data_IF_100339534327
#
_entry.id   IF_100339534327
#
_cell.length_a   1.000
_cell.length_b   1.000
_cell.length_c   1.000
_cell.angle_alpha   90.00
_cell.angle_beta   90.00
_cell.angle_gamma   90.00
#
_symmetry.space_group_name_H-M   'P 1'
#
loop_
_entity.id
_entity.type
_entity.pdbx_description
1 polymer ?
#
# COMPACT_ATOMS: atom_id res chain seq x y z
N UNK A 1 34.51 14.80 -25.56
CA UNK A 1 35.14 13.59 -24.57
C UNK A 1 34.60 12.53 -25.48
N UNK A 2 35.61 11.69 -25.18
CA UNK A 2 35.29 10.34 -25.56
C UNK A 2 34.19 9.48 -24.77
N UNK A 3 32.96 8.61 -25.36
CA UNK A 3 32.40 7.86 -24.26
C UNK A 3 33.17 7.46 -23.03
N UNK A 4 34.58 6.77 -23.31
CA UNK A 4 34.60 6.30 -22.36
C UNK A 4 35.72 7.18 -21.49
N UNK A 5 36.24 7.77 -21.63
CA UNK A 5 36.51 9.36 -20.70
C UNK A 5 35.20 9.50 -19.75
N UNK A 6 34.27 9.58 -20.18
CA UNK A 6 32.80 10.34 -19.74
C UNK A 6 32.35 9.08 -18.55
N UNK A 7 33.02 7.71 -19.04
CA UNK A 7 32.77 6.66 -17.86
C UNK A 7 33.61 6.51 -17.14
N UNK A 8 34.69 7.05 -17.27
CA UNK A 8 36.34 7.04 -16.71
C UNK A 8 36.53 5.51 -16.77
N UNK A 9 36.48 4.79 -17.79
CA UNK A 9 37.14 3.85 -17.93
C UNK A 9 37.86 3.58 -19.21
N UNK A 10 38.93 2.62 -19.68
CA UNK A 10 39.80 2.38 -20.92
C UNK A 10 38.35 1.75 -21.74
N UNK A 11 38.55 1.30 -22.66
CA UNK A 11 38.01 0.69 -23.76
C UNK A 11 37.65 -0.44 -23.62
N UNK A 12 36.53 -1.05 -23.76
CA UNK A 12 36.71 -2.80 -22.65
C UNK A 12 35.25 -3.17 -23.56
N UNK A 13 35.51 -4.36 -24.16
CA UNK A 13 34.46 -5.20 -24.32
C UNK A 13 33.50 -5.85 -23.42
N UNK A 14 34.02 -5.63 -21.92
CA UNK A 14 33.21 -6.18 -20.68
C UNK A 14 32.05 -5.66 -20.08
N UNK A 15 30.54 -6.29 -20.66
CA UNK A 15 29.50 -5.52 -20.36
C UNK A 15 29.55 -5.16 -18.55
N UNK A 16 30.15 -6.24 -18.15
CA UNK A 16 29.80 -5.68 -16.60
C UNK A 16 30.47 -5.15 -16.27
N UNK A 17 31.75 -4.66 -16.50
CA UNK A 17 32.92 -3.64 -16.34
C UNK A 17 32.29 -1.74 -16.25
N UNK A 18 31.44 -1.85 -17.31
CA UNK A 18 30.91 -0.98 -18.09
C UNK A 18 29.38 -0.68 -17.15
N UNK A 19 28.82 -1.61 -16.85
CA UNK A 19 27.83 -1.49 -15.59
C UNK A 19 28.15 -0.95 -14.10
N UNK A 20 29.58 -1.81 -13.56
CA UNK A 20 29.61 -1.23 -12.37
C UNK A 20 30.27 0.29 -12.59
N UNK A 21 30.90 0.97 -13.60
CA UNK A 21 31.39 2.16 -13.61
C UNK A 21 30.57 2.97 -13.69
N UNK A 22 29.39 2.27 -14.39
CA UNK A 22 28.13 3.21 -14.76
C UNK A 22 27.26 3.83 -13.62
N UNK A 23 27.12 2.57 -12.29
CA UNK A 23 26.70 2.24 -11.09
C UNK A 23 27.55 3.17 -10.38
N UNK A 24 29.10 3.21 -10.33
CA UNK A 24 29.57 4.23 -9.25
C UNK A 24 29.20 5.74 -9.74
N UNK A 25 29.23 6.04 -11.29
CA UNK A 25 29.22 7.89 -11.72
C UNK A 25 27.62 7.78 -11.40
N UNK A 26 26.73 6.97 -11.15
CA UNK A 26 25.07 7.51 -10.87
C UNK A 26 25.21 7.87 -9.25
N UNK A 27 26.27 7.74 -8.55
CA UNK A 27 26.40 8.02 -7.46
C UNK A 27 26.62 9.88 -7.14
N UNK A 28 26.99 9.90 -8.00
CA UNK A 28 28.13 11.62 -8.59
C UNK A 28 27.10 12.55 -9.35
N UNK A 29 26.39 11.63 -10.74
CA UNK A 29 24.86 12.41 -11.64
C UNK A 29 23.97 11.81 -11.16
N UNK A 30 23.30 12.60 -11.06
CA UNK A 30 21.81 12.19 -10.64
C UNK A 30 20.80 13.09 -11.09
N UNK A 31 19.70 12.33 -12.12
CA UNK A 31 18.38 12.92 -13.36
C UNK A 31 17.87 14.22 -12.33
N UNK A 32 18.27 14.52 -10.57
CA UNK A 32 17.40 15.79 -10.00
C UNK A 32 18.17 16.46 -10.27
N UNK A 33 19.89 16.28 -10.07
CA UNK A 33 20.41 17.48 -9.80
C UNK A 33 21.40 17.96 -10.63
N UNK A 34 21.77 17.13 -11.47
CA UNK A 34 22.05 17.62 -13.05
C UNK A 34 21.49 16.97 -14.01
N UNK A 35 20.25 17.24 -14.52
CA UNK A 35 19.78 16.53 -15.55
C UNK A 35 20.05 16.85 -16.73
N UNK A 36 21.24 17.76 -17.22
CA UNK A 36 22.09 17.55 -18.41
C UNK A 36 23.21 16.34 -18.33
N UNK A 37 23.72 16.08 -17.23
CA UNK A 37 25.05 15.44 -16.93
C UNK A 37 24.45 14.04 -16.87
N UNK A 38 23.08 13.81 -15.78
CA UNK A 38 22.89 12.66 -15.95
C UNK A 38 22.49 12.13 -17.19
N UNK A 39 22.20 12.92 -18.45
CA UNK A 39 21.42 12.50 -19.36
C UNK A 39 22.82 12.85 -20.67
N UNK A 40 23.96 12.94 -20.26
CA UNK A 40 25.33 12.98 -20.77
C UNK A 40 25.93 11.46 -20.41
N UNK A 41 25.62 11.31 -19.26
CA UNK A 41 26.19 9.61 -18.58
C UNK A 41 25.47 8.75 -19.26
N UNK A 42 24.36 8.62 -19.35
CA UNK A 42 23.02 7.76 -19.95
C UNK A 42 23.50 7.61 -21.69
N UNK A 43 23.61 8.60 -21.83
CA UNK A 43 23.81 8.53 -23.44
C UNK A 43 25.38 7.52 -23.72
N UNK A 44 26.32 8.21 -22.85
CA UNK A 44 27.99 8.02 -22.62
C UNK A 44 27.38 5.76 -22.76
N UNK A 45 26.96 5.87 -21.49
CA UNK A 45 26.87 4.39 -21.34
C UNK A 45 26.13 3.55 -22.32
N UNK A 46 24.50 4.26 -22.86
CA UNK A 46 23.60 3.58 -23.86
C UNK A 46 24.88 3.01 -25.34
N UNK A 47 25.95 3.78 -25.68
CA UNK A 47 27.03 4.18 -26.67
C UNK A 47 28.14 3.17 -26.49
N UNK A 48 28.67 3.12 -25.17
CA UNK A 48 29.60 1.97 -24.73
C UNK A 48 29.08 0.64 -24.72
N UNK A 49 27.82 0.21 -24.18
CA UNK A 49 27.17 -0.80 -24.27
C UNK A 49 26.77 -1.14 -26.03
N UNK A 50 26.60 -0.28 -26.96
CA UNK A 50 27.01 -0.70 -28.22
C UNK A 50 27.85 -0.67 -28.65
N UNK A 51 28.88 -0.31 -28.45
CA UNK A 51 30.28 -0.31 -28.91
C UNK A 51 30.70 -1.69 -28.45
N UNK A 52 30.55 -2.32 -27.52
CA UNK A 52 30.69 -3.10 -26.59
C UNK A 52 30.83 -4.74 -27.20
N UNK A 53 29.47 -4.79 -27.65
CA UNK A 53 28.59 -5.52 -28.39
C UNK A 53 29.27 -5.78 -29.89
N UNK A 54 29.17 -4.42 -30.53
CA UNK A 54 30.17 -4.32 -31.66
C UNK A 54 31.93 -5.20 -31.86
N UNK A 55 32.17 -4.52 -30.88
CA UNK A 55 33.67 -5.49 -30.68
C UNK A 55 33.45 -6.66 -30.54
N UNK A 56 32.77 -7.27 -29.97
CA UNK A 56 32.34 -8.97 -29.90
C UNK A 56 31.61 -9.64 -31.34
N UNK A 57 31.41 -8.84 -31.64
CA UNK A 57 30.83 -8.93 -33.72
C UNK A 57 32.00 -9.01 -34.66
N UNK A 58 32.95 -8.37 -34.65
CA UNK A 58 34.08 -8.23 -35.63
C UNK A 58 34.99 -9.33 -35.76
N UNK A 59 35.19 -10.18 -37.03
CA UNK A 59 36.47 -10.48 -36.74
C UNK A 59 37.90 -10.03 -37.16
N UNK A 60 38.94 -10.42 -36.74
CA UNK A 60 40.30 -9.91 -36.50
C UNK A 60 41.04 -9.26 -37.64
N UNK A 61 41.23 -8.23 -37.71
CA UNK A 61 42.44 -7.02 -38.48
C UNK A 61 41.71 -5.57 -38.62
N UNK A 62 42.35 -4.69 -38.31
CA UNK A 62 43.87 -4.59 -38.49
C UNK A 62 43.97 -2.90 -37.85
N UNK A 63 45.39 -3.41 -37.50
CA UNK A 63 46.45 -2.27 -36.47
C UNK A 63 45.98 -1.07 -37.96
N UNK A 64 45.60 0.23 -37.35
CA UNK A 64 46.65 1.68 -37.29
C UNK A 64 47.08 2.55 -36.27
N UNK A 65 48.35 2.96 -36.06
CA UNK A 65 48.29 3.82 -35.33
C UNK A 65 48.49 4.72 -35.83
N UNK A 66 48.12 6.04 -34.82
CA UNK A 66 48.84 7.46 -35.23
C UNK A 66 49.12 7.53 -33.57
N UNK A 67 50.73 7.50 -33.67
CA UNK A 67 51.39 8.67 -32.63
C UNK A 67 51.58 10.35 -33.33
N UNK A 68 51.62 11.05 -31.96
CA UNK A 68 52.29 12.47 -32.33
C UNK A 68 52.47 12.87 -30.77
N UNK A 69 53.50 12.78 -30.65
CA UNK A 69 53.81 13.83 -29.40
C UNK A 69 53.90 15.51 -29.53
N UNK A 70 53.35 16.21 -28.47
CA UNK A 70 53.92 17.37 -28.29
C UNK A 70 53.82 17.54 -26.51
N UNK A 71 55.68 17.67 -26.17
CA UNK A 71 55.61 18.53 -25.14
C UNK A 71 55.58 19.96 -24.49
N UNK A 72 54.51 20.02 -23.64
CA UNK A 72 55.41 21.34 -22.68
C UNK A 72 55.10 21.69 -21.31
N UNK A 73 56.44 22.26 -20.96
CA UNK A 73 57.07 22.06 -19.51
C UNK A 73 56.11 23.14 -18.87
N UNK A 74 55.79 22.79 -17.30
CA UNK A 74 55.26 23.46 -16.85
C UNK A 74 55.76 23.20 -14.87
N UNK A 75 56.66 23.61 -14.74
CA UNK A 75 57.11 24.22 -13.09
C UNK A 75 56.11 23.44 -12.18
N UNK A 76 56.82 22.64 -11.36
CA UNK A 76 56.66 22.42 -9.91
C UNK A 76 56.49 22.96 -8.98
N UNK A 77 55.36 24.03 -8.86
CA UNK A 77 55.23 24.49 -6.89
C UNK A 77 55.79 23.82 -6.13
N UNK A 78 57.01 24.12 -5.68
CA UNK A 78 57.85 23.79 -4.11
C UNK A 78 56.53 24.42 -3.21
N UNK A 79 55.95 23.23 -2.44
CA UNK A 79 54.86 23.05 -1.05
C UNK A 79 56.10 23.85 -0.11
N UNK A 80 55.19 25.04 0.24
CA UNK A 80 55.80 25.69 1.42
C UNK A 80 55.90 24.75 2.61
N UNK A 81 56.69 24.04 3.04
CA UNK A 81 57.17 23.52 3.92
C UNK A 81 57.02 24.23 5.97
N UNK A 82 55.65 24.00 5.80
CA UNK A 82 55.36 24.80 7.32
C UNK A 82 53.58 24.54 7.35
N UNK A 83 53.11 23.21 7.81
CA UNK A 83 51.91 22.62 8.75
C UNK A 83 52.22 21.29 8.65
N UNK A 84 53.13 20.25 8.89
CA UNK A 84 52.75 18.75 9.15
C UNK A 84 52.79 18.82 10.67
N UNK A 85 52.90 19.71 11.87
CA UNK A 85 52.54 19.93 12.99
C UNK A 85 50.99 19.91 13.32
N UNK A 86 49.83 21.05 13.15
CA UNK A 86 49.04 21.40 13.15
C UNK A 86 47.68 20.37 12.51
N UNK A 87 47.84 20.11 11.38
CA UNK A 87 46.98 19.02 10.61
C UNK A 87 46.97 18.02 11.34
N UNK A 88 47.45 17.53 11.48
CA UNK A 88 47.84 16.03 12.60
C UNK A 88 47.09 15.96 14.32
N UNK A 89 47.00 17.15 14.95
CA UNK A 89 46.81 17.89 16.05
C UNK A 89 45.27 18.75 15.77
N UNK A 90 44.77 18.66 14.63
CA UNK A 90 43.48 19.30 14.15
C UNK A 90 42.91 18.13 13.57
N UNK A 91 42.98 16.94 13.49
CA UNK A 91 42.56 15.94 13.22
C UNK A 91 42.60 15.01 14.14
N UNK A 92 42.99 15.50 15.02
CA UNK A 92 42.61 14.52 16.40
C UNK A 92 42.02 15.25 17.38
N UNK A 93 42.12 16.76 17.24
CA UNK A 93 40.96 17.64 17.95
C UNK A 93 39.58 17.81 17.69
N UNK A 94 39.19 17.66 15.86
CA UNK A 94 38.50 17.24 15.33
C UNK A 94 37.88 16.20 15.57
N UNK A 95 38.34 14.65 16.17
CA UNK A 95 37.67 13.76 16.02
C UNK A 95 36.91 13.84 17.96
N UNK A 96 37.57 14.84 18.89
CA UNK A 96 36.98 14.85 20.20
C UNK A 96 35.85 15.75 20.33
N UNK A 97 35.62 16.66 19.05
CA UNK A 97 34.35 17.30 19.39
C UNK A 97 33.04 16.66 19.30
N UNK A 98 32.00 16.73 20.65
CA UNK A 98 31.41 16.34 20.35
C UNK A 98 30.44 15.77 19.05
N UNK A 99 29.76 17.28 18.40
CA UNK A 99 29.44 17.22 17.59
C UNK A 99 29.55 15.97 16.57
N UNK A 100 30.93 16.23 16.31
CA UNK A 100 31.84 15.34 15.35
C UNK A 100 31.62 13.83 15.51
N UNK A 101 31.79 13.31 17.25
CA UNK A 101 31.76 12.27 17.66
C UNK A 101 30.36 11.57 17.60
N UNK A 102 29.21 12.78 17.31
CA UNK A 102 27.94 12.25 17.04
C UNK A 102 27.34 11.81 15.93
N UNK A 103 28.20 12.78 15.21
CA UNK A 103 27.72 12.61 13.58
C UNK A 103 28.29 11.04 13.23
N UNK A 104 29.50 11.00 13.39
CA UNK A 104 30.25 9.68 12.82
C UNK A 104 29.36 8.20 13.32
N UNK A 105 28.62 8.51 14.51
CA UNK A 105 27.50 7.37 15.14
C UNK A 105 26.44 7.37 14.57
N UNK A 106 26.24 8.54 13.90
CA UNK A 106 24.84 8.47 12.74
C UNK A 106 25.41 7.28 11.38
N UNK A 107 26.54 7.71 10.74
CA UNK A 107 26.79 6.97 10.05
C UNK A 107 27.36 5.44 10.01
N UNK A 108 28.32 5.51 11.35
CA UNK A 108 28.17 4.11 11.70
C UNK A 108 26.90 3.43 11.42
N UNK A 109 25.67 4.43 12.76
CA UNK A 109 24.31 3.44 12.65
C UNK A 109 23.55 2.88 11.39
N UNK A 110 23.79 3.94 10.01
CA UNK A 110 23.43 4.13 8.89
C UNK A 110 24.37 2.81 7.99
N UNK A 111 25.53 2.80 8.15
CA UNK A 111 26.40 2.01 7.84
C UNK A 111 25.84 0.31 7.27
N UNK A 112 25.56 -0.36 9.33
CA UNK A 112 25.00 -1.25 8.93
C UNK A 112 23.21 -1.06 9.31
N UNK A 113 23.13 -2.29 7.91
CA UNK A 113 21.18 -1.78 7.30
C UNK A 113 20.99 -2.65 8.17
N UNK A 114 21.06 -3.76 9.25
CA UNK A 114 20.38 -4.67 9.99
C UNK A 114 20.23 -3.74 11.14
N UNK A 115 21.40 -2.40 11.91
CA UNK A 115 21.35 -1.76 13.35
C UNK A 115 20.37 -0.84 12.47
N UNK A 116 20.17 -0.11 11.22
CA UNK A 116 19.41 1.04 11.15
C UNK A 116 17.83 1.11 10.65
N UNK A 117 17.32 0.01 10.72
CA UNK A 117 16.06 -0.86 10.91
C UNK A 117 15.49 -0.72 12.09
N UNK A 118 15.94 -1.12 13.10
CA UNK A 118 15.88 -1.42 14.88
C UNK A 118 15.50 0.04 15.22
N UNK A 119 14.55 0.83 16.17
CA UNK A 119 14.17 1.67 16.28
C UNK A 119 14.98 1.78 17.90
N UNK A 120 14.99 0.58 18.49
CA UNK A 120 15.76 0.61 19.53
C UNK A 120 17.12 1.70 19.66
N UNK A 121 18.42 0.85 18.15
CA UNK A 121 19.49 1.63 17.90
C UNK A 121 19.53 3.35 17.70
N UNK A 122 18.43 3.56 17.26
CA UNK A 122 18.28 5.17 16.92
C UNK A 122 17.83 5.67 18.49
N UNK A 123 16.84 5.13 18.97
CA UNK A 123 16.59 5.74 20.18
C UNK A 123 17.36 5.91 21.71
N UNK A 124 18.36 4.86 21.66
CA UNK A 124 19.50 4.56 22.48
C UNK A 124 20.65 5.77 21.55
N UNK A 125 20.67 5.84 20.37
CA UNK A 125 21.96 7.00 20.05
C UNK A 125 21.44 8.51 19.93
N UNK A 126 19.73 8.64 20.07
CA UNK A 126 19.43 9.92 19.89
C UNK A 126 19.07 10.67 21.53
N UNK A 127 19.14 9.61 22.66
CA UNK A 127 19.02 9.80 24.05
C UNK A 127 20.22 10.36 24.49
N UNK A 128 21.35 10.73 23.65
CA UNK A 128 22.61 11.15 24.41
C UNK A 128 22.33 12.92 24.31
N UNK A 129 23.26 13.03 25.57
CA UNK A 129 23.18 14.53 26.24
C UNK A 129 23.24 15.30 24.63
N UNK A 130 24.29 15.08 24.14
CA UNK A 130 24.99 16.27 23.24
C UNK A 130 23.73 16.76 22.22
N UNK A 131 22.69 15.94 22.13
CA UNK A 131 21.25 16.52 21.21
C UNK A 131 21.07 17.75 22.40
N UNK A 132 20.69 17.52 23.58
CA UNK A 132 19.85 18.37 24.46
C UNK A 132 21.00 19.45 24.93
N UNK A 133 22.14 19.48 24.30
CA UNK A 133 23.25 20.82 24.61
C UNK A 133 22.46 22.03 23.61
N UNK A 134 22.08 23.05 24.01
CA UNK A 134 21.48 24.72 23.16
C UNK A 134 22.41 24.34 21.83
N UNK A 135 24.00 24.79 22.40
CA UNK A 135 25.16 24.67 21.63
C UNK A 135 25.57 24.11 20.35
N UNK A 136 25.27 22.58 20.63
CA UNK A 136 25.23 22.06 19.39
C UNK A 136 23.99 21.15 18.88
N UNK A 137 22.75 21.53 19.48
CA UNK A 137 21.50 21.45 18.96
C UNK A 137 21.02 21.67 17.42
N UNK A 138 21.13 22.80 16.99
CA UNK A 138 21.43 23.43 15.40
C UNK A 138 22.47 22.35 15.03
N UNK A 139 23.63 22.90 15.78
CA UNK A 139 25.15 22.30 14.56
C UNK A 139 24.09 20.90 14.08
N UNK A 140 24.19 19.76 14.69
CA UNK A 140 23.60 18.89 14.79
C UNK A 140 22.26 18.57 14.11
N UNK A 141 21.43 19.40 13.91
CA UNK A 141 20.43 19.39 13.23
C UNK A 141 20.33 19.90 11.78
N UNK A 142 21.41 20.56 11.77
CA UNK A 142 22.09 21.27 10.27
C UNK A 142 22.32 19.96 9.45
N UNK A 143 23.43 19.12 10.57
CA UNK A 143 23.89 18.27 9.55
C UNK A 143 23.61 16.92 9.11
N UNK A 144 22.45 16.48 10.30
CA UNK A 144 21.34 15.67 10.00
C UNK A 144 20.86 15.77 8.85
N UNK A 145 20.01 17.13 8.70
CA UNK A 145 19.23 17.47 7.85
C UNK A 145 19.66 17.01 6.02
N UNK A 146 21.58 17.58 6.30
CA UNK A 146 22.27 17.05 5.16
C UNK A 146 22.59 15.80 4.93
N UNK A 147 22.76 15.44 6.11
CA UNK A 147 22.93 13.48 5.87
C UNK A 147 21.87 12.73 5.53
N UNK A 148 20.55 13.24 5.81
CA UNK A 148 19.29 12.54 5.45
C UNK A 148 18.91 12.36 4.14
N UNK A 149 19.43 13.95 3.49
CA UNK A 149 19.39 14.19 2.06
C UNK A 149 19.94 12.65 1.06
N UNK A 150 20.80 12.70 1.90
CA UNK A 150 21.60 11.53 1.14
C UNK A 150 21.67 9.72 1.52
N UNK A 151 21.17 9.85 2.99
CA UNK A 151 20.98 9.04 2.96
C UNK A 151 19.63 8.88 3.99
N UNK A 152 18.62 8.04 3.42
CA UNK A 152 17.10 8.55 3.67
C UNK A 152 16.48 7.32 3.59
N UNK A 153 17.25 5.86 3.42
CA UNK A 153 16.22 4.52 3.57
C UNK A 153 16.30 4.26 4.72
N UNK A 154 14.77 4.55 5.76
CA UNK A 154 14.76 4.16 6.73
C UNK A 154 12.97 3.71 6.45
N UNK A 155 12.65 3.01 7.69
CA UNK A 155 11.52 2.19 7.81
C UNK A 155 10.85 4.10 8.76
N UNK A 156 9.24 3.70 8.64
CA UNK A 156 8.39 4.78 8.99
C UNK A 156 8.53 5.14 10.56
N UNK A 157 9.40 4.20 10.85
CA UNK A 157 8.93 4.18 12.61
C UNK A 157 10.46 4.86 13.10
N UNK A 158 11.24 4.68 12.05
CA UNK A 158 12.82 6.04 12.26
C UNK A 158 12.17 7.13 11.83
N UNK A 159 11.74 7.70 10.78
CA UNK A 159 11.49 9.04 10.87
C UNK A 159 10.42 9.49 11.63
N UNK A 160 9.59 8.60 12.22
CA UNK A 160 8.83 8.77 13.23
C UNK A 160 9.56 9.22 14.72
N UNK A 161 10.60 9.04 14.82
CA UNK A 161 11.49 8.90 15.71
C UNK A 161 11.78 10.37 16.02
N UNK A 162 12.71 10.68 14.45
CA UNK A 162 13.71 11.86 14.13
C UNK A 162 12.70 12.98 14.36
N UNK A 163 11.52 13.29 13.61
CA UNK A 163 10.61 14.15 13.61
C UNK A 163 10.16 13.84 15.22
N UNK A 164 10.17 13.38 16.22
CA UNK A 164 9.70 13.35 17.42
C UNK A 164 10.97 14.23 18.35
N UNK A 165 12.39 14.25 17.86
CA UNK A 165 13.32 15.09 18.50
C UNK A 165 13.29 16.42 17.98
N UNK A 166 13.85 16.27 16.84
CA UNK A 166 13.93 17.76 16.10
C UNK A 166 12.65 18.42 15.44
N UNK A 167 11.57 17.50 15.95
CA UNK A 167 10.13 18.52 15.67
C UNK A 167 9.81 18.85 14.24
N UNK A 168 10.46 18.53 12.91
CA UNK A 168 10.67 19.07 11.55
C UNK A 168 8.98 19.51 11.23
N UNK A 169 8.52 18.45 11.17
CA UNK A 169 6.28 18.89 11.40
C UNK A 169 6.23 20.33 11.67
N UNK A 170 6.82 20.49 12.96
CA UNK A 170 6.23 21.72 13.85
C UNK A 170 6.82 22.62 13.28
N UNK A 171 8.00 22.73 12.46
CA UNK A 171 9.13 23.51 12.48
C UNK A 171 8.90 23.89 10.76
N UNK A 172 8.15 23.76 10.11
CA UNK A 172 8.33 23.62 8.87
C UNK A 172 8.54 25.10 8.02
N UNK A 173 7.63 26.25 8.42
CA UNK A 173 7.58 27.54 7.83
C UNK A 173 9.42 27.75 8.53
N UNK A 174 10.09 27.72 9.69
CA UNK A 174 11.09 27.75 9.34
C UNK A 174 12.36 27.17 8.95
N UNK A 175 12.07 26.20 8.55
CA UNK A 175 13.39 24.82 8.45
C UNK A 175 13.08 26.19 6.35
N UNK A 176 11.99 25.70 6.08
CA UNK A 176 11.35 26.29 4.52
C UNK A 176 12.71 27.74 4.19
N UNK A 177 12.00 28.34 4.98
CA UNK A 177 13.02 29.62 5.19
C UNK A 177 15.05 29.12 5.08
N UNK A 178 15.45 28.23 5.55
CA UNK A 178 16.91 27.96 5.83
C UNK A 178 17.18 27.08 5.00
N UNK A 179 16.42 26.08 4.37
CA UNK A 179 16.79 24.62 3.77
C UNK A 179 16.02 24.71 2.39
N UNK A 180 14.94 25.57 2.08
CA UNK A 180 14.00 25.26 0.67
C UNK A 180 13.26 24.79 1.35
N UNK A 181 11.73 25.23 0.03
CA UNK A 181 10.74 23.91 0.32
C UNK A 181 10.63 22.95 -0.37
N UNK A 182 11.80 22.51 -1.26
CA UNK A 182 12.03 21.16 -2.05
C UNK A 182 12.71 20.28 -0.82
N UNK A 183 13.14 20.67 -0.23
CA UNK A 183 14.04 19.59 1.72
C UNK A 183 13.09 19.37 2.59
N UNK A 184 12.65 20.50 2.63
CA UNK A 184 11.49 20.28 3.81
C UNK A 184 10.24 19.61 3.32
N UNK A 185 9.70 19.63 2.04
CA UNK A 185 9.01 18.77 1.31
C UNK A 185 9.29 17.15 1.19
N UNK A 186 10.74 17.44 1.12
CA UNK A 186 10.86 16.13 0.51
C UNK A 186 11.36 15.16 2.63
N UNK A 187 11.55 15.95 3.40
CA UNK A 187 11.29 15.45 4.65
C UNK A 187 10.10 14.90 5.10
N UNK A 188 9.10 15.80 5.11
CA UNK A 188 7.61 15.30 5.34
C UNK A 188 6.97 14.65 4.91
N UNK A 189 7.30 14.23 3.65
CA UNK A 189 6.68 13.10 2.53
C UNK A 189 7.20 12.06 3.26
N UNK A 190 8.85 11.94 4.25
CA UNK A 190 9.08 10.67 4.77
C UNK A 190 8.64 10.34 6.22
N UNK A 191 8.42 11.55 6.63
CA UNK A 191 7.40 11.74 8.33
C UNK A 191 6.36 11.32 7.85
N UNK A 192 5.35 11.73 6.54
CA UNK A 192 4.39 11.25 6.74
C UNK A 192 3.77 9.94 6.35
N UNK A 193 4.76 9.11 6.25
CA UNK A 193 4.51 7.59 5.45
C UNK A 193 4.39 7.13 4.33
N UNK A 194 3.86 8.32 3.78
CA UNK A 194 3.48 8.46 1.80
C UNK A 194 4.44 7.38 1.15
N UNK A 195 5.66 7.46 0.96
CA UNK A 195 6.92 6.74 0.55
C UNK A 195 7.17 5.74 1.53
N UNK A 196 6.46 5.23 1.97
CA UNK A 196 7.00 4.18 3.13
C UNK A 196 6.86 2.53 2.45
N UNK A 197 8.13 2.23 2.38
CA UNK A 197 8.29 0.70 2.06
C UNK A 197 8.73 -0.62 3.14
N UNK A 198 8.49 -1.53 2.71
CA UNK A 198 8.62 -2.89 3.48
C UNK A 198 10.26 -2.80 4.21
N UNK A 199 10.83 -3.39 4.93
CA UNK A 199 12.20 -3.78 5.31
C UNK A 199 12.33 -5.07 6.53
N UNK A 200 11.28 -5.91 6.62
CA UNK A 200 11.08 -6.56 7.36
C UNK A 200 11.65 -8.21 6.15
N UNK A 201 11.82 -8.27 5.01
CA UNK A 201 11.53 -9.14 4.01
C UNK A 201 13.52 -9.77 4.49
N UNK A 202 14.19 -8.67 4.80
CA UNK A 202 15.40 -9.16 4.01
C UNK A 202 16.16 -9.63 5.64
N UNK A 203 16.83 -10.74 4.74
CA UNK A 203 18.00 -11.46 6.12
C UNK A 203 19.82 -11.37 6.05
N UNK A 204 19.70 -11.48 7.36
CA UNK A 204 21.49 -10.99 7.90
C UNK A 204 22.24 -11.94 6.93
N UNK A 205 21.92 -12.97 6.31
CA UNK A 205 22.56 -13.90 5.17
C UNK A 205 22.55 -13.18 3.88
N UNK A 206 22.48 -12.43 3.78
CA UNK A 206 22.19 -11.78 2.10
C UNK A 206 22.80 -10.95 1.86
N UNK A 207 23.36 -11.43 0.82
CA UNK A 207 24.98 -10.70 0.27
C UNK A 207 24.41 -9.37 -0.58
N UNK A 208 23.95 -8.40 0.01
CA UNK A 208 22.97 -7.62 -1.39
C UNK A 208 23.59 -6.14 -0.47
N UNK A 209 23.80 -5.47 -1.87
CA UNK A 209 24.39 -3.85 -1.73
C UNK A 209 22.55 -3.05 -1.87
N UNK A 210 22.78 -2.95 -0.19
CA UNK A 210 21.27 -2.41 0.10
C UNK A 210 20.71 -1.47 -0.17
N UNK A 211 22.04 -0.25 -0.65
CA UNK A 211 21.33 1.04 -0.97
C UNK A 211 21.19 1.25 -2.39
N UNK A 212 21.71 0.44 -3.19
CA UNK A 212 21.99 0.43 -4.50
C UNK A 212 20.47 -0.51 -5.02
N UNK A 213 20.16 -1.15 -4.12
CA UNK A 213 18.43 -2.13 -4.20
C UNK A 213 17.34 -0.98 -3.77
N UNK A 214 17.51 -0.04 -3.00
CA UNK A 214 16.35 0.69 -2.14
C UNK A 214 16.43 1.93 -3.37
N UNK A 215 17.52 2.32 -4.27
CA UNK A 215 17.31 2.98 -4.92
C UNK A 215 16.74 2.55 -6.51
N UNK A 216 16.72 1.25 -6.88
CA UNK A 216 16.48 0.90 -7.96
C UNK A 216 15.12 0.55 -7.82
N UNK A 217 14.53 0.43 -6.34
CA UNK A 217 13.19 0.14 -5.92
C UNK A 217 12.44 1.29 -6.00
N UNK A 218 13.03 2.13 -5.35
CA UNK A 218 12.19 3.95 -5.78
C UNK A 218 12.24 4.01 -6.97
N UNK A 219 12.87 4.37 -7.82
CA UNK A 219 13.24 4.48 -9.37
C UNK A 219 11.89 3.70 -10.02
N UNK A 220 11.82 2.34 -9.41
CA UNK A 220 10.80 1.16 -9.81
C UNK A 220 9.34 1.94 -10.27
N UNK A 221 9.01 2.20 -8.73
CA UNK A 221 7.72 2.44 -7.93
C UNK A 221 7.58 4.25 -9.17
N UNK A 222 8.68 4.96 -9.01
CA UNK A 222 8.36 6.45 -9.64
C UNK A 222 7.79 6.26 -11.22
N UNK A 223 8.81 5.22 -11.75
CA UNK A 223 8.34 5.11 -13.19
C UNK A 223 7.33 4.54 -13.17
N UNK A 224 6.75 3.57 -12.55
CA UNK A 224 5.45 3.06 -13.04
C UNK A 224 4.26 4.39 -12.12
N UNK A 225 4.29 4.81 -11.06
CA UNK A 225 3.74 6.21 -10.67
C UNK A 225 3.57 7.09 -12.24
N UNK A 226 4.68 6.98 -12.65
CA UNK A 226 4.61 8.37 -13.90
C UNK A 226 4.19 7.20 -15.48
N UNK A 227 3.69 6.69 -15.12
CA UNK A 227 3.07 5.04 -16.20
C UNK A 227 4.27 5.41 -17.35
N UNK A 228 5.90 5.52 -17.27
CA UNK A 228 6.60 5.51 -18.12
C UNK A 228 7.52 3.75 -17.96
N UNK A 229 6.53 3.16 -18.79
CA UNK A 229 6.49 1.53 -18.70
C UNK A 229 8.04 0.92 -19.80
N UNK A 230 8.56 2.03 -20.57
CA UNK A 230 9.96 1.10 -20.95
C UNK A 230 11.11 1.62 -19.72
N UNK A 231 11.25 2.74 -19.12
CA UNK A 231 11.71 3.10 -17.69
C UNK A 231 11.41 1.65 -16.43
N UNK A 232 10.66 1.64 -16.42
CA UNK A 232 10.13 0.32 -15.05
C UNK A 232 10.45 -0.35 -15.38
N UNK A 233 10.22 -1.18 -16.94
CA UNK A 233 10.91 -2.06 -17.24
C UNK A 233 12.51 -2.41 -16.81
N UNK A 234 12.71 -1.80 -17.52
CA UNK A 234 14.60 -1.42 -16.95
C UNK A 234 14.98 -1.72 -15.70
N UNK A 235 14.11 -0.51 -14.54
CA UNK A 235 14.50 -0.14 -13.26
C UNK A 235 14.24 -2.33 -12.43
N UNK A 236 13.34 -2.05 -13.16
CA UNK A 236 12.59 -3.86 -12.76
C UNK A 236 13.88 -4.52 -13.35
N UNK A 237 14.29 -5.16 -14.27
CA UNK A 237 15.31 -6.24 -14.87
C UNK A 237 16.05 -5.88 -13.87
N UNK A 238 16.88 -4.81 -13.23
CA UNK A 238 17.93 -4.38 -12.66
C UNK A 238 17.40 -4.84 -10.87
N UNK A 239 16.20 -4.71 -10.18
CA UNK A 239 15.87 -4.34 -9.09
C UNK A 239 15.88 -6.07 -9.19
N UNK A 240 15.78 -6.86 -10.07
CA UNK A 240 15.34 -8.24 -10.02
C UNK A 240 16.66 -9.15 -9.66
N UNK A 241 17.65 -8.54 -10.78
CA UNK A 241 18.66 -9.32 -10.31
C UNK A 241 19.67 -9.19 -9.45
N UNK A 242 19.54 -8.08 -8.55
CA UNK A 242 19.85 -8.15 -7.08
C UNK A 242 19.09 -8.49 -6.31
N UNK A 243 18.00 -8.63 -6.24
CA UNK A 243 17.34 -9.47 -5.09
C UNK A 243 15.50 -9.80 -5.86
N UNK A 244 15.72 -11.06 -5.44
CA UNK A 244 14.05 -12.02 -6.24
C UNK A 244 13.23 -11.67 -5.05
N UNK A 245 13.60 -12.01 -3.97
CA UNK A 245 12.71 -12.22 -2.87
C UNK A 245 11.88 -11.33 -1.88
N UNK A 246 12.00 -9.95 -2.65
CA UNK A 246 10.92 -8.83 -2.26
C UNK A 246 9.44 -8.87 -3.19
N UNK A 247 8.91 -9.52 -1.85
CA UNK A 247 7.73 -9.67 -2.07
C UNK A 247 7.04 -8.19 -2.69
N UNK A 248 6.95 -6.64 -2.94
CA UNK A 248 6.99 -5.58 -3.08
C UNK A 248 7.89 -5.04 -4.41
N UNK A 249 8.34 -5.32 -4.65
CA UNK A 249 9.21 -5.55 -6.14
C UNK A 249 8.35 -6.29 -6.82
N UNK A 250 7.83 -7.57 -6.32
CA UNK A 250 7.08 -9.03 -7.51
C UNK A 250 6.08 -8.28 -7.61
N UNK A 251 5.22 -7.30 -6.74
CA UNK A 251 4.15 -6.70 -6.58
C UNK A 251 4.35 -5.25 -7.61
N UNK A 252 5.63 -4.77 -7.80
CA UNK A 252 5.71 -3.93 -8.59
C UNK A 252 5.79 -4.34 -10.57
N UNK A 253 6.50 -5.41 -9.97
CA UNK A 253 6.36 -6.30 -11.73
C UNK A 253 5.14 -7.05 -12.11
N UNK A 254 4.36 -7.12 -10.89
CA UNK A 254 3.11 -7.90 -10.91
C UNK A 254 1.72 -6.45 -11.73
N UNK A 255 1.97 -5.52 -11.11
CA UNK A 255 1.70 -4.12 -11.74
C UNK A 255 2.05 -4.11 -13.03
N UNK A 256 3.15 -3.96 -13.34
CA UNK A 256 3.79 -3.54 -14.79
C UNK A 256 3.33 -4.37 -15.51
N UNK A 257 3.19 -6.24 -15.29
CA UNK A 257 2.51 -6.97 -16.20
C UNK A 257 1.38 -6.72 -16.48
N UNK A 258 0.13 -6.10 -15.43
CA UNK A 258 -0.89 -5.95 -15.82
C UNK A 258 -1.14 -4.93 -16.85
N UNK A 259 -0.13 -3.56 -16.10
CA UNK A 259 -0.14 -2.73 -17.63
C UNK A 259 -0.26 -2.42 -18.75
N UNK A 260 0.64 -3.97 -19.14
CA UNK A 260 1.29 -4.20 -20.62
C UNK A 260 0.01 -5.48 -21.19
N UNK A 261 -0.92 -5.66 -20.31
CA UNK A 261 -2.03 -6.46 -20.67
C UNK A 261 -1.44 -7.87 -20.44
N UNK A 262 -0.18 -8.39 -19.91
CA UNK A 262 0.05 -9.57 -19.99
C UNK A 262 -0.22 -10.19 -18.59
N UNK A 263 -1.56 -10.69 -18.74
CA UNK A 263 -2.20 -11.69 -17.43
C UNK A 263 -0.98 -13.00 -16.92
N UNK A 264 -0.69 -13.50 -17.84
CA UNK A 264 0.04 -15.14 -17.32
C UNK A 264 1.30 -14.71 -16.47
N UNK A 265 2.29 -13.72 -16.79
CA UNK A 265 3.35 -13.19 -15.92
C UNK A 265 2.72 -11.79 -14.78
N UNK A 266 2.10 -11.34 -15.01
CA UNK A 266 1.07 -10.69 -13.46
C UNK A 266 1.06 -12.09 -12.72
N UNK A 267 0.16 -12.76 -13.01
CA UNK A 267 -0.17 -13.69 -12.24
C UNK A 267 0.90 -14.41 -11.46
N UNK A 268 1.90 -15.14 -12.27
CA UNK A 268 3.51 -15.92 -12.24
C UNK A 268 3.86 -14.70 -11.11
N UNK A 269 4.19 -13.60 -11.17
CA UNK A 269 4.44 -12.17 -9.97
C UNK A 269 3.71 -12.69 -8.64
N UNK A 270 2.53 -12.53 -9.07
CA UNK A 270 1.40 -12.78 -7.29
C UNK A 270 1.48 -13.75 -6.95
N UNK A 271 2.11 -14.88 -7.51
CA UNK A 271 2.30 -16.64 -6.99
C UNK A 271 3.40 -16.69 -6.47
N UNK A 272 4.54 -15.87 -6.95
CA UNK A 272 5.64 -15.65 -6.11
C UNK A 272 5.41 -15.30 -4.82
N UNK A 273 5.21 -13.87 -4.90
CA UNK A 273 4.67 -13.37 -3.99
C UNK A 273 3.91 -14.33 -2.33
N UNK A 274 3.21 -15.23 -2.82
CA UNK A 274 2.19 -15.75 -2.19
C UNK A 274 2.99 -17.03 -1.79
N UNK A 275 4.18 -17.53 -2.63
CA UNK A 275 4.96 -18.27 -2.13
C UNK A 275 5.90 -17.91 -0.55
N UNK A 276 6.44 -16.60 -0.78
CA UNK A 276 6.83 -15.64 0.74
C UNK A 276 5.74 -15.31 1.45
N UNK A 277 5.12 -15.51 1.28
CA UNK A 277 4.54 -14.65 1.79
C UNK A 277 2.78 -14.92 1.95
N UNK A 278 2.33 -16.31 2.12
CA UNK A 278 0.93 -16.47 2.33
C UNK A 278 -0.40 -15.71 2.45
N UNK A 279 -0.32 -14.79 2.82
CA UNK A 279 -0.95 -13.97 3.61
C UNK A 279 -1.06 -12.33 3.06
N UNK A 280 -0.01 -12.43 2.28
CA UNK A 280 -0.18 -11.07 1.87
C UNK A 280 -1.48 -10.23 0.79
N UNK A 281 -2.15 -9.79 1.41
CA UNK A 281 -3.29 -9.03 0.67
C UNK A 281 -3.44 -8.70 -0.05
N UNK A 282 -2.29 -8.51 -0.69
CA UNK A 282 -2.09 -7.34 -2.17
C UNK A 282 -1.97 -8.41 -3.15
N UNK A 283 -1.41 -9.41 -2.88
CA UNK A 283 -1.41 -10.76 -3.57
C UNK A 283 -2.42 -11.66 -3.62
N UNK A 284 -3.09 -11.66 -2.68
CA UNK A 284 -4.06 -12.60 -2.63
C UNK A 284 -5.38 -11.56 -3.99
N UNK A 285 -5.32 -10.43 -3.16
CA UNK A 285 -6.41 -9.63 -4.27
C UNK A 285 -6.26 -9.41 -5.66
N UNK A 286 -5.28 -9.22 -5.95
CA UNK A 286 -4.89 -9.30 -7.71
C UNK A 286 -4.57 -10.60 -8.32
N UNK A 287 -4.15 -11.47 -7.57
CA UNK A 287 -4.48 -13.08 -8.36
C UNK A 287 -6.21 -13.41 -7.90
N UNK A 288 -6.70 -13.15 -7.39
CA UNK A 288 -8.52 -13.09 -7.79
C UNK A 288 -8.43 -12.27 -8.38
N UNK A 289 -8.53 -11.48 -8.71
CA UNK A 289 -8.93 -10.51 -9.69
C UNK A 289 -8.64 -11.01 -10.89
N UNK A 290 -7.14 -11.55 -11.39
CA UNK A 290 -6.96 -11.90 -12.33
C UNK A 290 -7.67 -13.18 -12.92
N UNK A 291 -7.85 -14.44 -11.48
CA UNK A 291 -8.98 -15.35 -12.07
C UNK A 291 -10.21 -15.60 -12.11
N UNK A 292 -10.84 -14.11 -11.71
CA UNK A 292 -12.36 -13.71 -12.29
C UNK A 292 -11.43 -13.52 -13.53
N UNK A 293 -11.01 -12.99 -13.83
CA UNK A 293 -11.08 -12.16 -15.77
C UNK A 293 -10.84 -13.55 -16.83
N UNK A 294 -10.06 -15.19 -15.86
CA UNK A 294 -10.20 -15.99 -16.53
C UNK A 294 -11.20 -17.09 -16.50
N UNK A 295 -12.15 -16.66 -15.87
CA UNK A 295 -13.76 -17.49 -15.20
C UNK A 295 -13.58 -18.41 -14.49
N UNK A 296 -12.06 -17.72 -13.47
CA UNK A 296 -12.15 -19.35 -12.71
C UNK A 296 -12.77 -18.89 -11.44
N UNK A 297 -13.77 -18.30 -10.86
CA UNK A 297 -14.81 -17.89 -9.97
C UNK A 297 -14.14 -18.47 -8.62
N UNK A 298 -14.10 -20.13 -8.62
CA UNK A 298 -14.05 -21.07 -7.38
C UNK A 298 -12.50 -20.23 -6.81
N UNK A 299 -11.63 -20.14 -7.51
CA UNK A 299 -10.05 -19.63 -6.75
C UNK A 299 -10.09 -18.52 -6.76
N UNK A 300 -11.02 -17.37 -7.69
CA UNK A 300 -10.96 -16.24 -6.73
C UNK A 300 -11.43 -16.09 -5.49
N UNK A 301 -12.94 -16.76 -5.55
CA UNK A 301 -13.35 -16.73 -4.11
C UNK A 301 -12.83 -16.95 -3.16
N UNK A 302 -12.03 -18.14 -3.26
CA UNK A 302 -11.14 -19.05 -2.27
C UNK A 302 -9.79 -18.08 -1.88
N UNK A 303 -9.47 -17.24 -2.84
CA UNK A 303 -8.38 -16.34 -2.46
C UNK A 303 -9.01 -14.75 -1.78
N UNK A 304 -9.98 -14.29 -2.14
CA UNK A 304 -10.90 -13.35 -1.60
C UNK A 304 -11.25 -14.38 0.14
N UNK A 305 -11.85 -15.14 0.25
CA UNK A 305 -12.39 -15.76 1.71
C UNK A 305 -11.03 -15.95 2.24
N UNK A 306 -9.66 -16.21 2.12
CA UNK A 306 -8.88 -16.14 2.27
C UNK A 306 -8.53 -14.83 3.44
N UNK A 307 -8.11 -13.86 2.29
CA UNK A 307 -8.28 -12.30 2.42
C UNK A 307 -9.13 -11.98 3.53
N UNK A 308 -10.22 -12.24 3.55
CA UNK A 308 -11.67 -12.26 4.73
C UNK A 308 -11.36 -12.60 5.94
N UNK A 309 -10.60 -13.78 6.20
CA UNK A 309 -10.17 -14.48 7.25
C UNK A 309 -9.11 -13.45 8.04
N UNK A 310 -8.14 -12.81 7.21
CA UNK A 310 -7.13 -12.34 8.02
C UNK A 310 -7.65 -10.86 8.60
N UNK A 311 -8.57 -10.15 7.40
CA UNK A 311 -9.00 -8.96 7.67
C UNK A 311 -10.40 -8.82 7.19
N UNK A 312 -11.76 -9.13 8.33
CA UNK A 312 -12.74 -9.83 7.89
C UNK A 312 -13.46 -7.99 7.20
N UNK A 313 -13.38 -6.82 7.35
CA UNK A 313 -13.73 -5.67 7.13
C UNK A 313 -13.13 -4.96 5.94
N UNK A 314 -12.03 -6.05 5.39
CA UNK A 314 -11.83 -5.53 4.31
C UNK A 314 -12.59 -5.27 2.56
N UNK A 315 -12.84 -4.42 1.91
CA UNK A 315 -14.10 -3.07 1.31
C UNK A 315 -13.85 -3.93 -0.36
N UNK A 316 -12.69 -4.40 -0.51
CA UNK A 316 -12.36 -4.80 -1.85
C UNK A 316 -12.74 -5.96 -2.02
N UNK A 317 -11.78 -6.81 -1.33
CA UNK A 317 -12.39 -8.30 -1.48
C UNK A 317 -14.03 -8.63 -0.74
N UNK A 318 -14.82 -8.07 0.35
CA UNK A 318 -15.69 -8.24 0.43
C UNK A 318 -16.71 -8.23 -0.88
N UNK A 319 -16.30 -6.87 -1.60
CA UNK A 319 -17.18 -6.30 -2.68
C UNK A 319 -16.70 -7.54 -4.00
N UNK A 320 -15.58 -7.72 -4.27
CA UNK A 320 -15.02 -8.83 -5.07
C UNK A 320 -15.76 -10.59 -4.94
N UNK A 321 -16.05 -10.53 -3.57
CA UNK A 321 -16.72 -12.36 -3.46
C UNK A 321 -18.26 -11.96 -3.86
N UNK A 322 -18.74 -10.55 -3.52
CA UNK A 322 -20.64 -10.55 -3.53
C UNK A 322 -20.05 -10.15 -5.60
N UNK A 323 -19.63 -9.85 -6.54
CA UNK A 323 -19.47 -9.68 -7.67
C UNK A 323 -18.96 -11.31 -8.16
N UNK A 324 -17.87 -12.08 -7.49
CA UNK A 324 -17.78 -12.85 -8.03
C UNK A 324 -18.36 -14.28 -8.26
N UNK A 325 -19.72 -14.07 -6.87
CA UNK A 325 -21.11 -15.44 -6.80
C UNK A 325 -21.92 -15.30 -7.72
N UNK A 326 -22.17 -13.56 -8.06
CA UNK A 326 -23.26 -13.65 -8.90
C UNK A 326 -22.84 -13.85 -10.13
N UNK A 327 -21.81 -13.78 -10.72
CA UNK A 327 -21.26 -14.32 -12.11
C UNK A 327 -20.90 -15.31 -12.15
N UNK A 328 -20.80 -16.02 -11.44
CA UNK A 328 -20.69 -18.03 -11.27
C UNK A 328 -21.56 -18.96 -11.36
N UNK A 329 -22.45 -17.58 -10.99
CA UNK A 329 -24.22 -18.36 -11.32
C UNK A 329 -25.00 -19.60 -10.05
N UNK A 330 -23.80 -19.68 -9.06
CA UNK A 330 -24.13 -20.87 -7.64
C UNK A 330 -24.65 -19.66 -6.52
N UNK A 331 -25.38 -19.31 -6.90
CA UNK A 331 -26.42 -18.13 -5.95
C UNK A 331 -26.74 -19.24 -4.55
N UNK A 332 -26.48 -20.38 -4.51
CA UNK A 332 -27.19 -21.30 -3.43
C UNK A 332 -25.85 -21.25 -2.16
N UNK A 333 -24.93 -21.92 -2.56
CA UNK A 333 -24.17 -22.13 -1.52
C UNK A 333 -23.25 -21.14 -1.30
N UNK A 334 -22.60 -20.02 -2.31
CA UNK A 334 -21.50 -18.44 -1.78
C UNK A 334 -22.62 -17.75 -1.36
N UNK A 335 -23.80 -17.33 -1.69
CA UNK A 335 -24.74 -16.38 -1.36
C UNK A 335 -25.19 -15.79 0.24
N UNK A 336 -24.69 -16.91 0.81
CA UNK A 336 -25.51 -16.41 2.43
C UNK A 336 -24.32 -15.58 2.68
N UNK A 337 -23.22 -15.31 2.61
CA UNK A 337 -22.66 -14.77 3.11
C UNK A 337 -22.32 -13.17 1.91
N UNK A 338 -22.56 -12.89 0.83
CA UNK A 338 -22.22 -12.06 0.04
C UNK A 338 -24.00 -11.36 0.41
N UNK A 339 -24.94 -11.95 0.86
CA UNK A 339 -26.35 -11.21 1.38
C UNK A 339 -25.88 -10.95 2.51
N UNK A 340 -25.01 -11.12 3.43
CA UNK A 340 -24.62 -10.75 4.80
C UNK A 340 -23.96 -9.15 4.70
N UNK A 341 -23.13 -9.35 3.57
CA UNK A 341 -22.63 -8.07 3.36
C UNK A 341 -23.62 -7.06 2.01
N UNK A 342 -23.87 -7.75 1.59
CA UNK A 342 -24.79 -6.63 1.06
C UNK A 342 -26.13 -6.01 2.22
N UNK A 343 -26.61 -6.71 2.72
CA UNK A 343 -27.71 -6.56 3.91
C UNK A 343 -27.05 -5.19 4.74
N UNK A 344 -26.01 -5.83 5.10
CA UNK A 344 -24.55 -4.69 6.22
C UNK A 344 -24.00 -3.64 4.85
N UNK A 345 -24.08 -3.63 3.94
CA UNK A 345 -23.58 -2.26 3.75
C UNK A 345 -24.16 -1.82 1.94
N UNK A 346 -25.63 -1.59 2.73
CA UNK A 346 -27.16 -1.61 1.68
C UNK A 346 -27.01 0.21 0.91
N UNK A 347 -26.45 0.68 2.08
CA UNK A 347 -26.24 2.60 1.45
C UNK A 347 -25.11 2.57 0.84
N UNK A 348 -24.21 1.90 0.81
CA UNK A 348 -22.89 1.72 0.33
C UNK A 348 -23.07 1.21 -1.46
N UNK A 349 -22.43 2.65 -2.55
CA UNK A 349 -22.98 2.81 -3.89
C UNK A 349 -22.60 1.44 -4.52
N UNK A 350 -21.17 1.11 -3.95
CA UNK A 350 -20.56 -0.38 -4.64
C UNK A 350 -21.58 -1.29 -4.49
N UNK A 351 -22.55 -1.76 -3.88
CA UNK A 351 -23.30 -2.79 -3.34
C UNK A 351 -24.32 -2.81 -3.70
N UNK A 352 -25.08 -1.55 -4.40
CA UNK A 352 -26.16 -1.14 -4.81
C UNK A 352 -27.14 -1.99 -5.77
N UNK A 353 -26.40 -1.59 -7.21
CA UNK A 353 -26.24 -2.83 -7.68
C UNK A 353 -26.67 -3.74 -7.45
N UNK A 354 -26.28 -5.19 -6.69
CA UNK A 354 -26.20 -5.92 -5.81
C UNK A 354 -27.25 -6.35 -5.00
N UNK A 355 -27.56 -5.57 -4.23
CA UNK A 355 -28.96 -5.65 -3.58
C UNK A 355 -30.06 -5.54 -4.54
N UNK A 356 -30.38 -4.98 -5.62
CA UNK A 356 -31.17 -4.94 -6.49
C UNK A 356 -31.49 -6.50 -7.52
N UNK A 357 -30.69 -6.95 -7.49
CA UNK A 357 -30.12 -7.89 -8.27
C UNK A 357 -30.22 -9.12 -7.21
N UNK A 358 -30.06 -9.14 -6.15
CA UNK A 358 -30.71 -10.23 -4.54
C UNK A 358 -32.33 -10.35 -4.52
N UNK A 359 -32.98 -9.09 -4.68
CA UNK A 359 -34.53 -8.94 -4.89
C UNK A 359 -34.79 -9.53 -6.07
N UNK A 360 -33.99 -9.60 -7.44
CA UNK A 360 -35.09 -9.96 -8.71
C UNK A 360 -34.64 -11.47 -8.69
N UNK A 361 -33.56 -11.66 -8.25
CA UNK A 361 -33.05 -13.37 -8.59
C UNK A 361 -33.28 -14.37 -7.60
N UNK A 362 -33.47 -13.78 -6.05
CA UNK A 362 -33.54 -14.79 -5.28
C UNK A 362 -35.26 -13.62 -4.43
N UNK A 363 -35.87 -14.79 -5.69
CA UNK A 363 -37.41 -13.77 -4.98
C UNK A 363 -37.61 -14.66 -3.33
N UNK A 364 -38.06 -13.84 -2.57
CA UNK A 364 -38.23 -14.56 -1.07
C UNK A 364 -39.02 -16.05 -1.36
N UNK A 365 -37.96 -16.86 -1.59
CA UNK A 365 -38.97 -18.24 -1.21
C UNK A 365 -38.41 -18.63 0.12
N UNK A 366 -39.64 -17.88 1.01
CA UNK A 366 -39.48 -17.88 2.41
C UNK A 366 -39.95 -16.62 3.33
N UNK A 367 -40.90 -15.73 2.76
CA UNK A 367 -42.04 -14.78 3.46
C UNK A 367 -43.58 -15.42 3.29
N UNK A 368 -43.52 -17.27 2.68
CA UNK A 368 -44.60 -17.10 3.30
C UNK A 368 -44.31 -17.47 4.49
N UNK A 369 -44.63 -16.85 5.82
CA UNK A 369 -44.90 -17.17 7.30
C UNK A 369 -46.35 -18.32 6.95
N UNK A 370 -45.60 -19.56 7.02
CA UNK A 370 -46.35 -20.52 7.11
C UNK A 370 -47.34 -20.29 8.39
N UNK A 371 -48.84 -19.12 7.58
CA UNK A 371 -49.79 -18.96 8.47
C UNK A 371 -49.83 -20.38 9.40
N UNK A 372 -49.79 -20.29 10.17
CA UNK A 372 -49.39 -21.82 11.18
C UNK A 372 -50.89 -22.30 11.30
N UNK A 373 -50.79 -23.59 10.80
CA UNK A 373 -52.84 -24.08 10.60
C UNK A 373 -53.30 -23.90 12.37
N UNK A 374 -52.17 -24.27 12.86
CA UNK A 374 -53.05 -24.13 14.52
C UNK A 374 -53.13 -22.55 15.18
N UNK A 375 -52.49 -21.27 14.62
CA UNK A 375 -52.67 -20.35 15.22
C UNK A 375 -54.25 -20.04 14.35
N UNK A 376 -54.07 -20.57 13.31
CA UNK A 376 -55.87 -19.97 12.57
C UNK A 376 -56.61 -20.75 13.47
N UNK A 377 -56.63 -22.14 13.68
CA UNK A 377 -57.26 -23.01 14.44
C UNK A 377 -57.46 -22.49 15.92
N UNK A 378 -56.21 -22.24 16.58
CA UNK A 378 -56.50 -21.38 18.01
C UNK A 378 -57.80 -20.33 17.82
N UNK A 379 -57.14 -19.51 16.86
CA UNK A 379 -57.96 -18.48 17.06
C UNK A 379 -59.52 -18.46 16.54
N UNK A 380 -59.60 -19.44 15.32
CA UNK A 380 -60.94 -19.52 15.27
C UNK A 380 -61.87 -20.29 16.84
N UNK A 381 -61.39 -21.28 17.69
CA UNK A 381 -61.65 -21.61 18.65
C UNK A 381 -61.79 -20.86 19.25
N UNK A 382 -61.21 -19.45 19.83
CA UNK A 382 -60.80 -18.35 20.45
C UNK A 382 -62.41 -17.43 20.36
N UNK A 383 -62.75 -17.45 18.81
CA UNK A 383 -63.80 -16.45 18.41
C UNK A 383 -65.34 -18.06 18.92
N UNK A 384 -64.77 -18.66 18.35
CA UNK A 384 -66.42 -19.96 18.52
C UNK A 384 -66.86 -19.64 20.07
N UNK A 385 -65.51 -19.98 21.31
CA UNK A 385 -65.59 -20.04 22.77
C UNK A 385 -66.13 -18.68 23.10
N UNK A 386 -65.33 -17.15 22.58
CA UNK A 386 -66.22 -16.05 23.06
C UNK A 386 -67.99 -15.97 22.46
N UNK A 387 -67.92 -16.53 21.14
CA UNK A 387 -69.42 -16.03 20.28
C UNK A 387 -70.24 -16.77 21.18
N UNK A 388 -69.70 -17.90 21.94
CA UNK A 388 -70.67 -18.53 22.90
C UNK A 388 -71.00 -18.99 23.79
N UNK A 389 -69.71 -17.99 24.36
CA UNK A 389 -69.64 -17.27 26.23
C UNK A 389 -70.89 -15.90 26.14
N UNK A 390 -70.80 -15.44 25.32
CA UNK A 390 -71.90 -14.35 25.24
C UNK A 390 -72.74 -14.34 24.71
N UNK A 391 -73.53 -15.17 24.11
CA UNK A 391 -74.83 -15.93 23.03
C UNK A 391 -76.19 -15.25 24.45
N UNK A 392 -75.76 -15.25 25.47
CA UNK A 392 -76.55 -14.91 26.83
C UNK A 392 -76.71 -13.15 26.98
N UNK A 393 -75.93 -12.45 26.39
CA UNK A 393 -75.93 -10.98 26.34
C UNK A 393 -77.19 -10.44 24.69
N UNK A 394 -77.05 -11.71 23.77
CA UNK A 394 -77.97 -11.54 22.81
C UNK A 394 -79.59 -12.32 23.09
N UNK A 395 -79.33 -13.36 23.77
CA UNK A 395 -80.39 -13.59 24.53
C UNK A 395 -81.66 -12.79 25.38
N UNK A 396 -80.61 -12.41 26.14
CA UNK A 396 -81.41 -11.09 27.29
C UNK A 396 -81.72 -10.35 26.25
N UNK A 397 -81.04 -9.28 25.07
CA UNK A 397 -81.48 -8.10 24.55
C UNK A 397 -82.98 -9.01 23.80
N UNK A 398 -82.84 -9.86 23.30
CA UNK A 398 -84.18 -10.31 22.26
C UNK A 398 -85.33 -10.69 23.69
N UNK A 399 -84.97 -11.21 24.76
CA UNK A 399 -86.52 -11.03 25.84
C UNK A 399 -86.46 -9.60 26.17
N UNK A 400 -85.66 -8.50 26.18
CA UNK A 400 -86.02 -7.22 26.24
C UNK A 400 -86.77 -6.81 25.08
N UNK A 401 -86.91 -7.30 23.76
CA UNK A 401 -87.28 -6.69 22.61
C UNK A 401 -88.67 -6.88 22.79
N UNK A 402 -88.88 -8.06 23.19
CA UNK A 402 -90.03 -8.64 23.01
C UNK A 402 -90.67 -8.00 24.88
N UNK A 403 -90.09 -7.77 25.94
CA UNK A 403 -91.01 -7.17 27.17
C UNK A 403 -91.04 -5.52 26.52
N UNK A 404 -90.37 -5.20 26.15
CA UNK A 404 -90.54 -3.77 26.06
C UNK A 404 -91.14 -3.18 24.19
N UNK A 405 -91.39 -2.43 23.99
CA UNK A 405 -91.23 -1.52 22.36
C UNK A 405 -90.61 -0.27 22.55
N UNK A 406 -89.10 -1.24 22.24
CA UNK A 406 -88.14 -0.39 21.71
C UNK A 406 -88.08 0.16 20.69
N UNK A 407 -87.84 1.44 20.44
CA UNK A 407 -87.92 1.97 19.26
C UNK A 407 -86.60 1.67 18.11
N UNK A 408 -86.84 1.69 16.75
CA UNK A 408 -85.93 1.06 15.98
C UNK A 408 -84.42 1.81 15.66
N UNK A 409 -84.28 3.44 16.44
CA UNK A 409 -83.31 3.99 16.69
C UNK A 409 -81.86 3.33 17.60
N UNK A 410 -82.42 2.71 18.17
CA UNK A 410 -81.35 2.01 19.53
C UNK A 410 -80.90 0.74 18.97
N UNK A 411 -81.76 -0.01 17.46
CA UNK A 411 -80.64 -1.03 17.10
C UNK A 411 -79.44 -0.72 16.83
N UNK A 412 -78.83 0.40 16.62
CA UNK A 412 -77.22 0.95 16.85
C UNK A 412 -76.57 0.65 17.59
N UNK A 413 -77.07 0.48 18.84
CA UNK A 413 -76.61 0.09 20.32
C UNK A 413 -75.98 -1.41 19.93
N UNK A 414 -76.81 -2.56 19.05
CA UNK A 414 -75.99 -3.88 19.15
C UNK A 414 -74.98 -4.48 18.46
N UNK A 415 -74.06 -3.13 17.89
CA UNK A 415 -73.04 -3.12 17.15
C UNK A 415 -71.78 -2.44 17.95
N UNK A 416 -72.04 -1.69 19.01
CA UNK A 416 -71.24 -1.38 20.25
C UNK A 416 -70.19 -2.18 20.69
N UNK A 417 -70.75 -3.60 20.90
CA UNK A 417 -70.25 -4.88 21.44
C UNK A 417 -69.05 -5.55 20.29
N UNK A 418 -69.47 -5.53 19.24
CA UNK A 418 -68.61 -5.48 17.81
C UNK A 418 -67.85 -4.99 17.52
N UNK A 419 -68.26 -3.86 17.82
CA UNK A 419 -66.94 -2.08 17.03
C UNK A 419 -66.43 -1.80 18.49
N UNK A 420 -66.43 -2.46 19.64
CA UNK A 420 -65.40 -2.61 21.03
C UNK A 420 -64.44 -3.59 20.32
N UNK A 421 -64.76 -5.04 19.98
CA UNK A 421 -63.82 -6.09 19.77
C UNK A 421 -63.31 -5.79 18.45
N UNK A 422 -63.24 -5.14 17.38
CA UNK A 422 -63.09 -4.38 16.42
C UNK A 422 -62.11 -3.42 16.56
N UNK A 423 -62.17 -2.35 17.46
CA UNK A 423 -61.42 -1.75 17.84
C UNK A 423 -60.22 -2.35 19.25
N UNK A 424 -60.30 -3.37 19.48
CA UNK A 424 -59.72 -3.95 20.51
C UNK A 424 -58.59 -4.91 19.56
N UNK A 425 -59.08 -5.74 18.25
CA UNK A 425 -58.25 -6.13 17.49
C UNK A 425 -57.18 -5.31 16.45
N UNK A 426 -57.51 -3.61 16.61
CA UNK A 426 -56.74 -2.53 15.57
C UNK A 426 -56.00 -2.64 16.10
N UNK A 427 -55.90 -2.34 17.86
CA UNK A 427 -54.89 -2.04 19.04
C UNK A 427 -53.95 -2.98 19.22
N UNK A 428 -53.91 -4.23 18.87
CA UNK A 428 -53.57 -5.28 19.30
C UNK A 428 -51.95 -5.72 18.11
N UNK A 429 -52.90 -5.37 16.68
CA UNK A 429 -52.61 -5.43 15.47
C UNK A 429 -50.65 -4.02 15.46
N UNK A 430 -51.09 -3.61 16.32
CA UNK A 430 -50.24 -1.78 16.34
C UNK A 430 -48.78 -2.26 17.49
N UNK A 431 -48.95 -3.25 18.35
CA UNK A 431 -48.18 -3.75 19.33
C UNK A 431 -47.42 -5.04 19.26
N UNK A 432 -47.11 -5.49 18.27
CA UNK A 432 -46.95 -6.49 17.60
C UNK A 432 -46.24 -6.17 16.19
#
# INVERSE_FOLDING_TARGET
>A
MSIWETLEIEPTDNITAIKKAYAKLLKIYHPEDDPEGYQRLREAFDKAIKSAKQMKTAPPSQLEKTDENEENSYIHPVSPTWMDGDAELAATLVSEHPVHAFTEKIETLYNDFFARIEPKNWEDLLSSDVIWDIEHAAVIQDRLIEFLQYHYHFPGSIWELLDNVFRFSEQREALEFEYGEDTVQFLLERISGEKEMRYDVFKKSDDLDFEAYFHLREEVQLTLMNNNLEAAKSALDFAYELYQEDPELLRMQGIYYLRIENKERALQSFNDILAICPDDLDGLLYRAQIYYDRGQFADAIKDCEHLLSIEPEHMDAQFLIVKYSFESGDIETVATRALDVVKRYVERFEFRSYCIRIHTEIPEKRQKQEINMKFIIRYALYFLFLFISRTWVYLLFMILIVLTPLPSKYALLLLLPLIWEAWKFVRLKTLA
#
